data_IF_179425884429
#
_entry.id   IF_179425884429
#
_cell.length_a   1.000
_cell.length_b   1.000
_cell.length_c   1.000
_cell.angle_alpha   90.00
_cell.angle_beta   90.00
_cell.angle_gamma   90.00
#
_symmetry.space_group_name_H-M   'P 1'
#
loop_
_entity.id
_entity.type
_entity.pdbx_description
1 polymer ?
#
# COMPACT_ATOMS: atom_id res chain seq x y z
N UNK A 1 1.93 36.86 20.71
CA UNK A 1 1.88 35.98 19.66
C UNK A 1 0.46 35.49 19.37
N UNK A 2 -0.18 35.32 18.39
CA UNK A 2 -1.41 34.40 17.58
C UNK A 2 -1.40 33.27 18.48
N UNK A 3 -2.52 32.62 18.58
CA UNK A 3 -2.68 31.77 19.19
C UNK A 3 -3.33 30.46 17.67
N UNK A 4 -2.85 29.05 17.80
CA UNK A 4 -3.33 28.24 16.85
C UNK A 4 -4.60 27.49 17.32
N UNK A 5 -5.12 27.64 18.28
CA UNK A 5 -6.43 27.35 18.38
C UNK A 5 -7.45 28.41 19.08
N UNK A 6 -8.49 28.79 18.20
CA UNK A 6 -8.97 30.49 19.01
C UNK A 6 -10.71 29.92 18.37
N UNK A 7 -11.62 30.72 19.56
CA UNK A 7 -13.01 30.87 19.04
C UNK A 7 -13.58 31.94 18.10
N UNK A 8 -14.69 30.99 17.48
CA UNK A 8 -15.12 31.94 16.40
C UNK A 8 -15.46 33.26 16.60
N UNK A 9 -15.93 33.90 18.02
CA UNK A 9 -15.80 35.29 18.21
C UNK A 9 -14.53 35.89 18.57
N UNK A 10 -13.35 35.33 18.54
CA UNK A 10 -12.07 35.89 18.80
C UNK A 10 -11.61 36.13 17.07
N UNK A 11 -11.88 35.18 16.45
CA UNK A 11 -11.75 35.20 15.30
C UNK A 11 -12.24 36.36 14.28
N UNK A 12 -13.58 36.38 14.67
CA UNK A 12 -14.81 37.83 13.98
C UNK A 12 -13.78 39.07 14.71
N UNK A 13 -13.46 39.33 15.89
CA UNK A 13 -12.53 40.36 16.08
C UNK A 13 -11.62 40.68 16.21
N UNK A 14 -10.97 39.80 15.62
CA UNK A 14 -9.32 40.12 15.12
C UNK A 14 -8.64 39.17 13.78
N UNK A 15 -9.91 39.32 12.66
CA UNK A 15 -9.81 38.70 11.89
C UNK A 15 -8.32 38.79 10.75
N UNK A 16 -7.99 40.36 10.90
CA UNK A 16 -7.18 40.68 10.15
C UNK A 16 -6.06 40.38 10.30
N UNK A 17 -5.70 40.22 11.92
CA UNK A 17 -4.47 39.54 12.55
C UNK A 17 -4.32 37.96 12.33
N UNK A 18 -5.49 37.43 12.01
CA UNK A 18 -5.41 36.06 12.01
C UNK A 18 -4.96 35.67 10.27
N UNK A 19 -5.10 37.00 9.29
CA UNK A 19 -5.22 36.40 7.96
C UNK A 19 -3.85 36.59 8.03
N UNK A 20 -3.56 37.65 8.47
CA UNK A 20 -1.59 38.16 8.48
C UNK A 20 -1.07 36.63 8.97
N UNK A 21 -1.60 35.92 10.03
CA UNK A 21 -0.61 34.89 10.70
C UNK A 21 -0.57 33.93 9.93
N UNK A 22 -1.71 33.36 9.04
CA UNK A 22 -2.30 32.33 7.95
C UNK A 22 -1.17 32.56 6.86
N UNK A 23 -1.15 34.03 6.29
CA UNK A 23 -0.30 34.56 5.47
C UNK A 23 1.18 34.16 5.77
N UNK A 24 1.98 34.32 7.07
CA UNK A 24 3.05 33.58 6.93
C UNK A 24 3.00 32.10 6.85
N UNK A 25 2.13 30.90 6.64
CA UNK A 25 2.33 29.72 6.30
C UNK A 25 1.52 28.88 7.77
N UNK A 26 0.96 29.64 8.39
CA UNK A 26 0.76 29.22 9.69
C UNK A 26 -1.00 28.61 9.82
N UNK A 27 -1.76 27.94 10.24
CA UNK A 27 -2.80 27.62 10.36
C UNK A 27 -3.34 27.80 11.76
N UNK A 28 -4.93 28.14 12.01
CA UNK A 28 -5.85 28.49 13.31
C UNK A 28 -6.79 27.57 13.14
N UNK A 29 -6.94 27.02 13.79
CA UNK A 29 -8.27 25.98 14.27
C UNK A 29 -9.45 26.71 14.87
N UNK A 30 -10.40 26.65 14.62
CA UNK A 30 -11.62 27.47 14.95
C UNK A 30 -12.54 26.56 15.75
N UNK A 31 -12.56 27.18 16.78
CA UNK A 31 -13.59 26.45 18.35
C UNK A 31 -15.17 27.55 18.04
N UNK A 32 -16.26 26.67 18.24
CA UNK A 32 -17.06 27.15 18.62
C UNK A 32 -17.97 26.39 19.88
N UNK A 33 -18.60 26.77 20.76
CA UNK A 33 -19.19 26.04 22.52
C UNK A 33 -18.00 24.67 22.88
N UNK A 34 -16.70 25.22 22.46
CA UNK A 34 -15.99 24.10 22.42
C UNK A 34 -15.29 23.46 21.51
N UNK A 35 -16.40 23.14 20.19
CA UNK A 35 -15.71 21.96 19.85
C UNK A 35 -15.13 22.92 18.46
N UNK A 36 -14.50 22.13 17.69
CA UNK A 36 -13.90 22.65 16.61
C UNK A 36 -14.74 22.31 15.17
N UNK A 37 -14.68 23.52 14.70
CA UNK A 37 -15.72 23.33 13.50
C UNK A 37 -15.11 24.66 12.23
N UNK A 38 -14.13 24.74 12.19
CA UNK A 38 -13.26 25.44 10.74
C UNK A 38 -11.68 25.29 11.35
N UNK A 39 -11.01 25.60 10.48
CA UNK A 39 -9.60 25.70 9.84
C UNK A 39 -9.45 26.87 9.03
N UNK A 40 -8.82 27.73 9.20
CA UNK A 40 -8.05 28.96 8.00
C UNK A 40 -6.78 28.11 7.95
N UNK A 41 -6.85 28.26 6.84
CA UNK A 41 -4.95 27.97 6.19
C UNK A 41 -4.64 28.60 5.12
N UNK A 42 -3.62 28.78 4.43
CA UNK A 42 -3.00 29.61 3.71
C UNK A 42 -3.89 29.06 2.16
N UNK A 43 -3.93 30.08 1.37
CA UNK A 43 -4.24 29.51 0.01
C UNK A 43 -3.11 29.36 -0.61
N UNK A 44 -3.55 28.19 -1.22
CA UNK A 44 -2.33 27.16 -1.85
C UNK A 44 -3.22 27.13 -3.37
N UNK A 45 -2.55 27.00 -4.27
CA UNK A 45 -2.53 27.19 -5.42
C UNK A 45 -2.63 25.51 -6.42
N UNK A 46 -3.96 25.34 -6.86
CA UNK A 46 -4.12 23.54 -6.95
C UNK A 46 -3.16 22.41 -7.32
N UNK A 47 -1.88 22.85 -8.08
CA UNK A 47 -1.03 22.20 -7.94
C UNK A 47 -0.08 22.23 -6.55
N UNK A 48 -0.01 23.30 -5.74
CA UNK A 48 1.17 22.72 -4.85
C UNK A 48 -0.25 22.54 -3.27
N UNK A 49 -1.77 22.39 -3.89
CA UNK A 49 -2.61 21.74 -2.80
C UNK A 49 -2.34 20.41 -3.22
N UNK A 50 -2.00 20.02 -4.48
CA UNK A 50 -2.22 18.49 -4.51
C UNK A 50 -0.79 18.12 -4.04
N UNK A 51 0.33 18.64 -4.18
CA UNK A 51 1.65 18.35 -3.70
C UNK A 51 1.50 18.34 -1.91
N UNK A 52 1.03 19.19 -1.11
CA UNK A 52 1.43 19.91 -0.09
C UNK A 52 0.21 18.32 0.63
N UNK A 53 -1.51 18.38 0.09
CA UNK A 53 -1.71 17.28 0.35
C UNK A 53 -1.41 15.63 0.49
N UNK A 54 -0.66 15.43 -0.80
CA UNK A 54 0.34 14.53 -0.91
C UNK A 54 1.52 14.08 0.15
N UNK A 55 2.11 14.80 0.25
CA UNK A 55 3.33 15.12 1.47
C UNK A 55 2.66 15.29 2.96
N UNK A 56 1.51 16.28 3.22
CA UNK A 56 0.78 16.16 4.28
C UNK A 56 -0.15 15.17 5.07
N UNK A 57 -0.50 14.16 3.62
CA UNK A 57 -1.17 12.87 4.05
C UNK A 57 -0.23 11.85 3.98
N UNK A 58 0.99 11.98 3.54
CA UNK A 58 2.20 11.06 3.97
C UNK A 58 2.78 11.30 5.20
N UNK A 59 2.46 12.92 5.76
CA UNK A 59 3.76 12.78 7.22
C UNK A 59 2.42 13.36 8.34
N UNK A 60 0.89 13.55 8.11
CA UNK A 60 0.40 14.34 9.53
C UNK A 60 -0.46 13.95 9.96
N UNK A 61 -1.22 13.33 9.58
CA UNK A 61 -2.00 12.41 10.16
C UNK A 61 -1.99 10.79 10.66
N UNK A 62 -1.54 9.92 9.63
CA UNK A 62 -1.70 8.59 9.68
C UNK A 62 -0.41 7.36 9.22
N UNK A 63 0.99 8.48 8.61
CA UNK A 63 1.67 7.48 8.01
C UNK A 63 2.97 7.94 9.09
N UNK A 64 3.51 6.42 9.18
CA UNK A 64 4.47 6.36 10.37
C UNK A 64 3.59 6.21 12.05
N UNK A 65 2.10 6.53 11.81
CA UNK A 65 1.66 6.34 13.32
C UNK A 65 1.61 4.93 13.72
N UNK A 66 2.15 4.74 15.01
CA UNK A 66 2.19 2.99 15.72
C UNK A 66 0.52 3.30 16.33
N UNK A 67 -0.34 2.35 15.98
CA UNK A 67 -1.44 1.96 17.03
C UNK A 67 -1.95 0.78 16.90
N UNK A 68 -3.25 0.31 17.66
CA UNK A 68 -3.37 -0.80 17.80
C UNK A 68 -4.29 -1.38 16.25
N UNK A 69 -3.89 -2.23 16.17
CA UNK A 69 -5.01 -3.45 15.16
C UNK A 69 -6.24 -3.17 14.74
N UNK A 70 -7.41 -2.84 16.56
CA UNK A 70 -8.50 -2.24 16.22
C UNK A 70 -8.45 -0.83 15.83
N UNK A 71 -7.80 -0.40 16.29
CA UNK A 71 -7.70 1.65 15.85
C UNK A 71 -7.28 1.45 14.57
N UNK A 72 -6.37 0.96 13.75
CA UNK A 72 -6.07 0.45 12.12
C UNK A 72 -7.53 0.69 11.63
N UNK A 73 -8.45 -0.40 11.80
CA UNK A 73 -9.71 -1.01 11.26
C UNK A 73 -10.46 -0.21 11.72
N UNK A 74 -10.75 0.63 12.75
CA UNK A 74 -11.65 1.81 12.86
C UNK A 74 -10.73 3.33 11.65
N UNK A 75 -9.77 3.70 11.62
CA UNK A 75 -9.06 4.68 10.87
C UNK A 75 -9.70 4.57 9.57
N UNK A 76 -9.14 2.84 9.17
CA UNK A 76 -9.42 2.49 7.67
C UNK A 76 -10.67 2.44 7.43
N UNK A 77 -11.72 2.19 8.35
CA UNK A 77 -13.28 2.65 7.46
C UNK A 77 -13.57 3.18 7.12
N UNK A 78 -12.95 4.49 8.15
CA UNK A 78 -13.69 6.17 8.06
C UNK A 78 -12.70 7.30 7.16
N UNK A 79 -11.49 6.36 6.51
CA UNK A 79 -10.46 7.30 5.81
C UNK A 79 -10.84 6.72 3.93
N UNK A 80 -10.77 7.81 3.19
CA UNK A 80 -10.19 7.88 2.13
C UNK A 80 -9.43 7.24 1.29
N UNK A 81 -8.14 7.17 1.90
CA UNK A 81 -7.08 7.08 1.58
C UNK A 81 -6.68 5.43 1.72
N UNK A 82 -5.97 4.70 0.71
CA UNK A 82 -5.44 3.83 0.56
C UNK A 82 -4.11 3.42 1.85
N UNK A 83 -4.42 2.36 2.46
CA UNK A 83 -3.22 2.25 3.40
C UNK A 83 -3.19 0.87 4.13
N UNK A 84 -1.83 0.37 4.35
CA UNK A 84 -1.38 -0.83 4.99
C UNK A 84 -1.04 -0.67 6.49
N UNK A 85 -1.18 -1.88 7.35
CA UNK A 85 -0.96 -1.53 8.80
C UNK A 85 0.33 -2.73 8.73
N UNK A 86 1.43 -2.94 8.67
CA UNK A 86 2.55 -3.36 8.71
C UNK A 86 3.64 -3.20 10.10
N UNK A 87 3.46 -4.51 11.48
CA UNK A 87 4.50 -3.95 12.58
C UNK A 87 3.95 -3.14 13.40
N UNK A 88 2.67 -3.10 13.29
CA UNK A 88 1.83 -1.51 14.19
C UNK A 88 2.08 -0.02 13.48
N UNK A 89 2.12 -0.42 12.33
CA UNK A 89 2.75 1.02 11.99
C UNK A 89 1.47 1.20 10.58
N UNK A 90 0.67 2.76 10.64
CA UNK A 90 0.08 2.87 9.57
C UNK A 90 1.17 3.40 8.10
N UNK A 91 1.29 2.85 7.00
CA UNK A 91 1.88 2.99 5.62
C UNK A 91 0.45 3.15 4.73
N UNK A 92 1.07 5.15 4.15
CA UNK A 92 0.17 5.18 3.21
C UNK A 92 0.31 5.47 1.53
N UNK A 93 -0.63 4.27 1.13
CA UNK A 93 -0.29 4.22 -0.53
C UNK A 93 -0.34 5.59 -1.19
N UNK A 94 0.72 5.77 -2.27
CA UNK A 94 0.42 6.69 -3.30
C UNK A 94 -0.09 5.63 -4.67
N UNK A 95 -0.65 6.93 -5.63
CA UNK A 95 -1.07 6.12 -6.66
C UNK A 95 0.46 5.54 -7.61
N UNK A 96 0.23 4.71 -8.28
CA UNK A 96 1.32 4.43 -8.85
C UNK A 96 1.45 4.93 -10.52
N UNK A 97 2.84 4.80 -11.12
CA UNK A 97 2.97 5.63 -12.11
C UNK A 97 2.71 4.47 -13.09
N UNK A 98 2.75 5.07 -14.56
CA UNK A 98 2.31 4.46 -15.42
C UNK A 98 3.25 3.18 -15.95
N UNK A 99 4.68 2.97 -15.41
CA UNK A 99 5.08 2.36 -15.59
C UNK A 99 4.61 1.24 -15.22
N UNK A 100 4.49 0.88 -13.60
CA UNK A 100 3.93 0.34 -12.64
C UNK A 100 2.72 -0.18 -13.27
N UNK A 101 1.97 0.33 -13.52
CA UNK A 101 0.53 0.33 -14.23
C UNK A 101 0.85 -0.53 -15.34
N UNK A 102 1.63 -0.67 -16.51
CA UNK A 102 1.85 -1.32 -17.59
C UNK A 102 2.49 -2.39 -17.19
N UNK A 103 3.19 -2.85 -16.22
CA UNK A 103 3.72 -4.02 -15.83
C UNK A 103 2.93 -4.98 -15.16
N UNK A 104 1.88 -4.19 -14.30
CA UNK A 104 0.85 -5.05 -13.81
C UNK A 104 -0.42 -5.11 -14.42
N UNK A 105 -0.37 -4.50 -15.78
CA UNK A 105 -1.30 -5.26 -16.43
C UNK A 105 -0.94 -6.06 -17.51
N UNK A 106 0.37 -6.40 -17.54
CA UNK A 106 1.21 -7.48 -18.28
C UNK A 106 1.08 -9.09 -17.53
N UNK A 107 1.56 -8.72 -16.29
CA UNK A 107 1.29 -10.00 -15.26
C UNK A 107 0.28 -10.26 -15.05
N UNK A 108 -1.07 -9.05 -15.00
CA UNK A 108 -2.31 -9.84 -14.45
C UNK A 108 -2.91 -10.94 -15.70
N UNK A 109 -2.35 -10.04 -17.12
CA UNK A 109 -2.77 -11.15 -18.28
C UNK A 109 -2.43 -12.60 -18.30
N UNK A 110 -0.97 -12.60 -17.88
CA UNK A 110 -0.22 -13.80 -17.99
C UNK A 110 -0.66 -14.96 -16.95
N UNK A 111 -1.01 -14.13 -15.27
CA UNK A 111 -0.97 -15.02 -14.24
C UNK A 111 -2.32 -15.34 -14.77
N UNK A 112 -3.36 -14.00 -15.27
CA UNK A 112 -4.75 -15.03 -15.41
C UNK A 112 -5.20 -15.83 -16.72
N UNK A 113 -4.33 -16.00 -17.48
CA UNK A 113 -4.17 -16.85 -18.40
C UNK A 113 -3.85 -18.19 -18.51
N UNK A 114 -2.67 -18.32 -17.49
CA UNK A 114 -2.56 -19.86 -16.66
C UNK A 114 -3.09 -20.32 -15.68
N UNK A 115 -4.38 -19.40 -14.86
CA UNK A 115 -4.98 -19.69 -13.88
C UNK A 115 -6.31 -20.02 -14.36
N UNK A 116 -6.83 -19.73 -15.37
CA UNK A 116 -7.91 -19.56 -16.43
C UNK A 116 -8.31 -21.50 -16.11
N UNK A 117 -9.62 -21.37 -15.52
CA UNK A 117 -10.30 -22.97 -15.51
C UNK A 117 -9.67 -23.82 -14.50
N UNK A 118 -8.58 -22.94 -13.60
CA UNK A 118 -8.41 -23.88 -12.52
C UNK A 118 -9.02 -23.23 -11.45
N UNK A 119 -8.84 -23.76 -9.53
CA UNK A 119 -9.55 -23.11 -9.22
C UNK A 119 -8.69 -21.99 -8.33
N UNK A 120 -7.92 -21.75 -8.39
CA UNK A 120 -6.97 -20.33 -8.36
C UNK A 120 -7.57 -19.40 -8.84
N UNK A 121 -7.51 -18.07 -8.52
CA UNK A 121 -8.10 -17.19 -8.88
C UNK A 121 -7.08 -16.25 -8.47
N UNK A 122 -7.04 -15.07 -9.72
CA UNK A 122 -6.06 -13.93 -9.97
C UNK A 122 -6.82 -12.64 -9.29
N UNK A 123 -6.23 -11.97 -8.31
CA UNK A 123 -6.53 -10.68 -7.66
C UNK A 123 -6.01 -9.39 -8.22
N UNK A 124 -5.75 -8.29 -7.76
CA UNK A 124 -5.00 -7.23 -8.08
C UNK A 124 -5.57 -6.23 -7.17
N UNK A 125 -4.52 -5.20 -6.78
CA UNK A 125 -4.76 -4.24 -5.59
C UNK A 125 -5.75 -2.86 -5.98
N UNK A 126 -6.85 -2.55 -5.32
CA UNK A 126 -6.74 -2.48 -4.12
C UNK A 126 -7.23 -4.12 -3.49
N UNK A 127 -6.72 -4.76 -2.52
CA UNK A 127 -7.40 -5.69 -2.07
C UNK A 127 -6.69 -6.15 -0.66
N UNK A 128 -7.71 -5.78 0.40
CA UNK A 128 -6.79 -6.06 1.79
C UNK A 128 -6.74 -7.36 2.09
N UNK A 129 -5.63 -7.42 2.46
CA UNK A 129 -4.93 -9.31 3.16
C UNK A 129 -4.43 -8.91 4.26
N UNK A 130 -5.49 -9.44 5.48
CA UNK A 130 -5.32 -9.61 6.68
C UNK A 130 -3.91 -10.83 7.29
N UNK A 131 -2.56 -11.18 7.14
CA UNK A 131 -1.70 -12.23 7.46
C UNK A 131 -1.51 -12.04 8.61
N UNK A 132 -1.89 -13.49 9.27
CA UNK A 132 -1.90 -13.88 10.29
C UNK A 132 -0.24 -14.71 10.45
N UNK A 133 0.60 -13.67 11.31
CA UNK A 133 1.96 -14.32 11.10
C UNK A 133 2.39 -15.23 12.40
N UNK A 134 2.67 -16.02 11.99
CA UNK A 134 3.71 -17.06 12.90
C UNK A 134 4.14 -16.23 14.44
N UNK A 135 3.66 -16.87 16.00
CA UNK A 135 3.65 -16.20 17.19
C UNK A 135 3.50 -14.57 17.24
N UNK A 136 3.10 -14.20 16.32
CA UNK A 136 2.68 -13.16 16.32
C UNK A 136 1.03 -12.63 16.36
N UNK A 137 0.48 -12.19 17.49
CA UNK A 137 -0.48 -11.91 17.80
C UNK A 137 -1.18 -10.89 16.57
N UNK A 138 -1.12 -9.67 16.54
CA UNK A 138 -1.35 -8.90 15.74
C UNK A 138 -1.55 -9.22 14.67
N UNK A 139 -2.05 -9.34 13.28
CA UNK A 139 -2.12 -9.26 11.92
C UNK A 139 -1.57 -8.52 11.43
N UNK A 140 -0.45 -8.24 10.32
CA UNK A 140 -0.47 -6.96 9.35
C UNK A 140 -1.83 -6.81 8.03
N UNK A 141 -2.19 -5.86 7.77
CA UNK A 141 -3.02 -5.54 6.70
C UNK A 141 -2.64 -4.87 5.67
N UNK A 142 -1.92 -5.40 4.11
CA UNK A 142 -1.16 -5.50 3.22
C UNK A 142 -2.35 -5.22 1.69
N UNK A 143 -1.72 -4.62 1.30
CA UNK A 143 -2.56 -4.58 -0.62
C UNK A 143 -1.78 -5.03 -1.48
N UNK A 144 -1.01 -6.40 -2.00
CA UNK A 144 -0.40 -6.67 -2.56
C UNK A 144 -0.76 -6.26 -4.20
N UNK A 145 0.18 -6.08 -4.80
CA UNK A 145 -0.08 -5.54 -6.53
C UNK A 145 -0.70 -6.27 -7.00
N UNK A 146 -0.33 -7.44 -7.09
CA UNK A 146 -1.37 -8.91 -7.46
C UNK A 146 -1.26 -9.73 -6.63
N UNK A 147 -2.40 -11.09 -6.59
CA UNK A 147 -2.09 -11.85 -5.65
C UNK A 147 -2.82 -13.12 -6.22
N UNK A 148 -2.58 -14.37 -5.68
CA UNK A 148 -3.40 -15.83 -6.25
C UNK A 148 -3.72 -16.02 -4.92
N UNK A 149 -5.24 -16.44 -5.15
CA UNK A 149 -5.85 -17.15 -4.06
C UNK A 149 -6.37 -18.57 -4.19
N UNK A 150 -5.93 -19.40 -3.69
CA UNK A 150 -6.76 -20.69 -4.00
C UNK A 150 -7.80 -21.32 -3.49
N UNK A 151 -7.79 -20.82 -1.95
CA UNK A 151 -8.79 -21.04 -0.91
C UNK A 151 -9.95 -20.37 -0.48
N UNK A 152 -10.62 -19.80 -1.41
CA UNK A 152 -11.63 -18.92 -1.90
C UNK A 152 -12.80 -19.10 -1.03
N UNK A 153 -13.17 -21.03 -0.57
CA UNK A 153 -13.98 -21.21 -0.39
C UNK A 153 -13.84 -21.68 1.03
N UNK A 154 -14.88 -20.68 1.96
CA UNK A 154 -14.55 -20.64 3.15
C UNK A 154 -13.89 -19.69 3.80
N UNK A 155 -13.25 -18.89 2.74
CA UNK A 155 -12.70 -17.98 3.55
C UNK A 155 -12.85 -16.24 2.78
N UNK A 156 -13.86 -16.51 2.37
CA UNK A 156 -15.07 -15.31 1.96
C UNK A 156 -16.17 -14.48 2.82
N UNK A 157 -15.90 -13.45 3.61
CA UNK A 157 -17.11 -13.42 4.50
C UNK A 157 -18.21 -13.01 3.71
N UNK A 158 -19.27 -12.26 4.22
CA UNK A 158 -20.97 -12.55 3.78
C UNK A 158 -20.78 -10.52 2.90
N UNK A 159 -20.00 -10.48 3.43
CA UNK A 159 -19.51 -9.25 2.88
C UNK A 159 -18.66 -9.36 1.80
N UNK A 160 -18.24 -10.06 1.26
CA UNK A 160 -16.98 -10.44 0.19
C UNK A 160 -15.97 -9.93 -0.07
N UNK A 161 -15.20 -9.89 1.38
CA UNK A 161 -14.14 -9.64 2.20
C UNK A 161 -12.94 -11.22 2.30
N UNK A 162 -12.25 -10.96 1.77
CA UNK A 162 -11.21 -12.39 1.98
C UNK A 162 -10.73 -12.14 3.24
N UNK A 163 -10.73 -13.10 4.07
CA UNK A 163 -10.02 -13.33 5.37
C UNK A 163 -8.77 -14.85 5.48
N UNK A 164 -8.39 -15.40 3.81
CA UNK A 164 -7.53 -16.05 4.30
C UNK A 164 -5.91 -15.52 4.00
N UNK A 165 -5.28 -16.52 3.92
CA UNK A 165 -3.60 -16.25 3.19
C UNK A 165 -3.28 -16.63 1.47
N UNK A 166 -3.16 -15.54 0.72
CA UNK A 166 -3.13 -15.52 -0.22
C UNK A 166 -1.68 -16.38 -0.65
N UNK A 167 -1.79 -17.67 -1.52
CA UNK A 167 -0.75 -18.29 -1.98
C UNK A 167 0.97 -18.06 -2.80
N UNK A 168 0.15 -17.28 -3.86
CA UNK A 168 1.47 -16.30 -3.70
C UNK A 168 1.10 -14.39 -3.78
N UNK A 169 2.01 -14.11 -3.63
CA UNK A 169 1.93 -12.75 -3.74
C UNK A 169 2.97 -11.68 -4.57
N UNK A 170 2.50 -10.96 -5.81
CA UNK A 170 3.62 -9.85 -6.35
C UNK A 170 3.35 -8.58 -5.87
N UNK A 171 4.61 -7.94 -5.51
CA UNK A 171 4.93 -6.16 -5.74
C UNK A 171 6.11 -6.05 -6.63
N UNK A 172 5.29 -4.46 -7.15
CA UNK A 172 6.40 -4.18 -7.97
C UNK A 172 6.81 -3.14 -7.63
N UNK A 173 8.42 -2.55 -7.24
CA UNK A 173 9.08 -1.82 -6.58
C UNK A 173 8.78 -0.49 -7.31
N UNK A 174 8.71 0.67 -6.41
CA UNK A 174 8.96 1.85 -6.62
C UNK A 174 9.46 2.47 -6.06
N UNK A 175 10.38 3.46 -5.97
CA UNK A 175 11.17 4.41 -5.21
C UNK A 175 10.97 4.74 -3.76
N UNK A 176 9.57 5.22 -3.77
CA UNK A 176 8.94 5.16 -2.36
C UNK A 176 8.84 4.10 -1.55
N UNK A 177 8.48 2.63 -1.76
CA UNK A 177 7.76 1.85 -1.40
C UNK A 177 9.34 0.36 -1.53
N UNK A 178 10.14 0.89 -2.24
CA UNK A 178 11.51 -0.26 -2.75
C UNK A 178 11.71 -0.85 -1.37
N UNK A 179 12.28 -0.09 0.23
CA UNK A 179 12.80 -1.03 1.63
C UNK A 179 11.60 -1.26 2.30
N UNK A 180 10.98 -0.92 1.97
CA UNK A 180 9.24 -1.64 2.63
C UNK A 180 8.73 -3.02 2.10
N UNK A 181 8.77 -2.59 1.11
CA UNK A 181 8.81 -3.96 0.21
C UNK A 181 10.02 -5.36 0.51
N UNK A 182 11.03 -4.91 -0.01
CA UNK A 182 11.91 -5.70 0.58
C UNK A 182 12.45 -6.67 1.50
N UNK A 183 12.01 -5.50 3.00
CA UNK A 183 12.54 -5.77 4.30
C UNK A 183 11.22 -6.28 5.12
N UNK A 184 9.73 -5.31 5.22
CA UNK A 184 8.82 -5.44 5.88
C UNK A 184 7.71 -6.50 5.45
N UNK A 185 7.42 -6.15 4.31
CA UNK A 185 7.06 -7.12 3.55
C UNK A 185 7.19 -8.70 3.44
N UNK A 186 8.69 -8.54 2.99
CA UNK A 186 9.21 -9.91 2.89
C UNK A 186 9.03 -10.60 4.16
N UNK A 187 9.17 -9.78 5.78
CA UNK A 187 9.12 -10.38 6.98
C UNK A 187 7.32 -10.91 6.90
N UNK A 188 6.51 -9.97 6.31
CA UNK A 188 5.46 -10.89 6.57
C UNK A 188 4.93 -11.66 5.83
N UNK A 189 5.15 -11.92 4.90
CA UNK A 189 4.97 -13.04 3.70
C UNK A 189 5.70 -14.01 4.55
N UNK A 190 6.56 -14.30 4.63
CA UNK A 190 7.58 -15.45 5.21
C UNK A 190 7.12 -15.58 6.52
N UNK A 191 6.64 -14.59 7.06
CA UNK A 191 5.80 -15.37 8.77
C UNK A 191 4.47 -15.92 8.45
N UNK A 192 3.33 -15.39 7.68
CA UNK A 192 1.92 -16.11 7.04
C UNK A 192 2.77 -17.47 6.32
N UNK A 193 1.54 -17.77 5.78
CA UNK A 193 1.56 -18.94 4.95
C UNK A 193 1.73 -18.78 3.61
N UNK A 194 2.06 -17.42 3.23
CA UNK A 194 2.28 -17.44 1.50
C UNK A 194 3.46 -18.39 1.01
N UNK A 195 3.19 -19.20 -0.03
CA UNK A 195 4.34 -20.17 -0.47
C UNK A 195 5.28 -19.56 -1.35
N UNK A 196 4.76 -18.17 -2.20
CA UNK A 196 5.88 -17.59 -3.13
C UNK A 196 5.71 -15.98 -2.98
N UNK A 197 6.46 -15.66 -2.64
CA UNK A 197 6.78 -13.64 -2.91
C UNK A 197 7.40 -12.99 -3.81
N UNK A 198 6.92 -12.76 -5.16
CA UNK A 198 7.56 -12.16 -6.13
C UNK A 198 7.49 -11.05 -6.39
N UNK A 199 9.07 -10.05 -6.36
CA UNK A 199 9.35 -9.02 -6.26
C UNK A 199 9.68 -8.38 -8.13
N UNK A 200 9.01 -7.64 -8.26
CA UNK A 200 9.58 -6.81 -10.04
C UNK A 200 10.55 -5.76 -9.83
N UNK A 201 11.23 -5.99 -10.12
CA UNK A 201 12.27 -4.76 -10.10
C UNK A 201 12.20 -4.18 -11.71
N UNK A 202 11.39 -2.85 -11.73
CA UNK A 202 11.86 -2.24 -12.89
C UNK A 202 13.07 -1.35 -13.43
N UNK A 203 13.86 -0.70 -12.32
CA UNK A 203 14.93 -0.31 -12.55
C UNK A 203 15.64 -1.40 -12.77
N UNK A 204 15.94 -2.43 -12.60
CA UNK A 204 16.48 -4.06 -12.79
C UNK A 204 16.43 -4.08 -13.75
N UNK A 205 14.97 -4.14 -14.09
CA UNK A 205 14.52 -5.21 -15.10
C UNK A 205 14.49 -7.11 -15.00
N UNK A 206 14.62 -6.91 -13.44
CA UNK A 206 14.38 -8.27 -13.01
C UNK A 206 13.73 -8.99 -12.33
N UNK A 207 13.11 -9.75 -12.18
CA UNK A 207 12.17 -11.02 -11.15
C UNK A 207 13.04 -11.53 -9.99
N UNK A 208 12.42 -11.05 -8.73
CA UNK A 208 13.44 -11.90 -7.86
C UNK A 208 11.86 -12.81 -7.07
N UNK A 209 12.63 -13.72 -6.74
CA UNK A 209 11.01 -15.31 -6.27
C UNK A 209 11.75 -15.32 -4.89
N UNK A 210 11.20 -15.22 -4.10
CA UNK A 210 11.22 -15.94 -2.46
C UNK A 210 10.63 -17.18 -2.54
N UNK A 211 10.85 -18.15 -2.36
CA UNK A 211 9.63 -19.23 -1.90
C UNK A 211 9.96 -19.90 -0.37
N UNK A 212 9.03 -20.00 0.31
CA UNK A 212 8.87 -20.33 1.70
C UNK A 212 8.24 -21.28 2.32
N UNK A 213 9.12 -22.20 3.16
CA UNK A 213 8.44 -22.97 3.52
C UNK A 213 8.76 -23.26 4.95
N UNK A 214 7.87 -23.52 6.26
CA UNK A 214 7.80 -23.28 7.70
C UNK A 214 8.46 -21.90 8.28
N UNK A 215 8.09 -21.13 7.42
CA UNK A 215 7.74 -19.49 7.63
C UNK A 215 9.50 -19.55 7.62
N UNK A 216 9.85 -19.89 7.17
CA UNK A 216 11.81 -19.33 6.44
C UNK A 216 11.67 -19.39 4.71
N UNK A 217 12.80 -18.95 4.56
CA UNK A 217 12.84 -18.93 3.18
C UNK A 217 13.91 -20.14 2.30
N UNK A 218 13.12 -20.85 1.84
CA UNK A 218 13.22 -22.24 1.04
C UNK A 218 14.61 -21.52 -0.18
N UNK A 219 14.02 -20.89 -1.11
CA UNK A 219 14.75 -20.44 -1.86
C UNK A 219 14.33 -18.83 -2.05
N UNK A 220 15.80 -18.50 -2.71
CA UNK A 220 16.15 -16.96 -3.33
C UNK A 220 16.24 -16.94 -5.12
N UNK A 221 15.36 -16.81 -5.61
CA UNK A 221 15.71 -16.96 -7.39
C UNK A 221 15.63 -15.43 -7.60
N UNK A 222 16.85 -15.42 -8.95
CA UNK A 222 16.73 -13.95 -9.65
C UNK A 222 16.68 -14.01 -11.28
N UNK A 223 15.94 -13.52 -11.75
CA UNK A 223 15.63 -13.54 -12.84
C UNK A 223 15.84 -12.29 -13.96
N UNK A 224 16.74 -11.81 -14.71
CA UNK A 224 17.08 -11.13 -15.50
C UNK A 224 16.56 -11.71 -17.53
N UNK A 225 16.40 -10.72 -17.71
CA UNK A 225 16.44 -10.43 -19.53
C UNK A 225 16.91 -11.66 -19.81
N UNK A 226 16.08 -12.37 -21.01
CA UNK A 226 16.59 -13.46 -21.47
C UNK A 226 15.91 -14.91 -20.63
N UNK A 227 15.85 -14.75 -19.67
CA UNK A 227 14.96 -15.95 -19.38
C UNK A 227 13.71 -16.08 -18.59
N UNK A 228 13.16 -16.68 -18.25
CA UNK A 228 12.34 -17.26 -17.94
C UNK A 228 11.93 -17.26 -16.22
N UNK A 229 10.97 -16.24 -15.53
CA UNK A 229 10.79 -16.53 -14.13
C UNK A 229 9.67 -17.41 -13.88
N UNK A 230 9.87 -18.47 -13.53
CA UNK A 230 9.63 -20.04 -13.11
C UNK A 230 8.44 -20.04 -11.78
N UNK A 231 7.27 -20.11 -11.15
CA UNK A 231 6.87 -20.53 -9.71
C UNK A 231 6.99 -21.64 -9.43
N UNK A 232 7.78 -22.05 -8.19
CA UNK A 232 8.03 -23.63 -7.69
C UNK A 232 6.30 -23.93 -7.21
N UNK A 233 5.60 -22.79 -6.51
CA UNK A 233 4.21 -23.22 -5.93
C UNK A 233 3.17 -24.11 -7.07
N UNK A 234 3.25 -23.64 -8.28
CA UNK A 234 2.31 -23.54 -9.45
C UNK A 234 3.31 -23.78 -10.76
N UNK A 235 3.15 -25.51 -10.71
CA UNK A 235 4.53 -25.65 -12.19
C UNK A 235 3.54 -25.75 -12.94
N UNK A 236 4.61 -24.96 -14.05
CA UNK A 236 4.13 -24.07 -15.56
C UNK A 236 3.85 -22.62 -15.21
N UNK A 237 4.01 -22.26 -14.26
CA UNK A 237 3.50 -20.69 -14.49
C UNK A 237 4.65 -20.39 -14.53
N UNK A 238 4.75 -19.65 -15.50
CA UNK A 238 6.35 -18.87 -15.82
C UNK A 238 6.25 -17.41 -16.46
N UNK A 239 6.72 -16.58 -16.23
CA UNK A 239 6.95 -14.99 -17.04
C UNK A 239 8.06 -14.61 -17.61
N UNK A 240 8.48 -14.14 -18.65
CA UNK A 240 9.35 -14.00 -19.86
C UNK A 240 9.73 -12.55 -18.91
N UNK A 241 11.14 -12.73 -18.61
CA UNK A 241 11.26 -11.14 -18.18
C UNK A 241 11.58 -9.91 -18.99
N UNK A 242 12.27 -10.86 -20.84
CA UNK A 242 12.14 -10.37 -22.05
C UNK A 242 10.48 -9.31 -22.11
N UNK A 243 9.48 -9.98 -22.08
CA UNK A 243 8.46 -9.73 -22.73
C UNK A 243 7.47 -8.85 -21.08
N UNK A 244 7.87 -9.17 -20.37
CA UNK A 244 7.30 -8.03 -19.41
C UNK A 244 7.85 -6.63 -19.15
N UNK A 245 9.19 -6.51 -19.43
CA UNK A 245 10.02 -5.05 -19.65
C UNK A 245 9.88 -4.59 -20.89
N UNK A 246 9.61 -5.20 -21.61
CA UNK A 246 9.34 -4.52 -23.51
C UNK A 246 8.89 -3.54 -23.32
N UNK A 247 9.52 -2.73 -24.31
CA UNK A 247 8.75 -1.25 -24.77
C UNK A 247 8.46 -0.48 -23.55
N UNK A 248 8.99 -0.57 -22.34
CA UNK A 248 8.17 -0.04 -21.11
C UNK A 248 9.02 1.77 -21.35
N UNK A 249 8.48 2.65 -21.41
CA UNK A 249 8.64 3.61 -21.40
C UNK A 249 9.47 4.10 -19.96
N UNK A 250 10.54 4.08 -20.00
CA UNK A 250 11.80 5.05 -18.91
C UNK A 250 11.51 5.83 -18.70
N UNK A 251 11.36 6.70 -17.38
CA UNK A 251 11.62 8.36 -17.34
C UNK A 251 12.85 8.02 -16.61
#
# INVERSE_FOLDING_TARGET
MPKDVITATELKQNLGKYLDYVEQQNEVVITKNGVKIARLTPYITDIEQYFLVRDRALDYQYGGKKVSYEEFLEISARSTLRMEFINGEIHLLSSPGIEHQEILGRLHLMFHHYFKGKECRVFLAPFDVHLKKKDIKTPDVVQPDLLVVCDLAGNVTETGRYTGTPDLVVEILSDSTRNKDMIDKLNAYMLSTVKEYWIIDPRQQAVIIYSFANHEIETLRVFEKGRSASSRAFAGLAVDVGELFADLIFQ
#
